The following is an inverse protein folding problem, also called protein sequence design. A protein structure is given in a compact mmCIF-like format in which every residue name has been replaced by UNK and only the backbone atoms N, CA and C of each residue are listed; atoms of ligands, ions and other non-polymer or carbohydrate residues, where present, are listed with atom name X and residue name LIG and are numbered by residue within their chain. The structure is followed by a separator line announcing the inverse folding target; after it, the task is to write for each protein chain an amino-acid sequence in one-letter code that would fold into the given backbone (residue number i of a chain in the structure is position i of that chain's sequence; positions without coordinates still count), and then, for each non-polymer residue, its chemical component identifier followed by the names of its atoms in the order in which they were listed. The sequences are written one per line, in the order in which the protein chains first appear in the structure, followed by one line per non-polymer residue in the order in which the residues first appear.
data_IF_561197064827
#
_entry.id   IF_561197064827
#
_cell.length_a   1.000
_cell.length_b   1.000
_cell.length_c   1.000
_cell.angle_alpha   90.00
_cell.angle_beta   90.00
_cell.angle_gamma   90.00
#
_symmetry.space_group_name_H-M   'P 1'
#
loop_
_entity.id
_entity.type
_entity.pdbx_description
1 polymer ?
#
# COMPACT_ATOMS: atom_id res chain seq x y z
N UNK A 1 -20.91 15.70 9.17
CA UNK A 1 -19.71 14.45 8.42
C UNK A 1 -20.27 13.52 8.71
N UNK A 2 -19.81 12.84 7.69
CA UNK A 2 -20.52 11.68 7.25
C UNK A 2 -19.98 10.21 7.49
N UNK A 3 -21.30 9.39 7.86
CA UNK A 3 -21.37 8.36 8.57
C UNK A 3 -20.78 7.49 7.60
N UNK A 4 -19.44 6.50 7.67
CA UNK A 4 -18.87 5.82 7.77
C UNK A 4 -19.58 4.29 7.73
N UNK A 5 -20.27 3.77 6.72
CA UNK A 5 -21.12 1.88 6.62
C UNK A 5 -20.59 1.34 6.05
N UNK A 6 -21.06 0.52 5.38
CA UNK A 6 -20.34 -0.65 4.63
C UNK A 6 -19.92 -0.07 3.04
N UNK A 7 -21.37 0.61 3.02
CA UNK A 7 -21.37 0.97 1.41
C UNK A 7 -20.25 1.98 1.35
N UNK A 8 -19.93 3.05 2.28
CA UNK A 8 -19.18 3.89 1.92
C UNK A 8 -17.82 3.30 2.00
N UNK A 9 -17.41 2.35 3.01
CA UNK A 9 -16.37 1.68 2.67
C UNK A 9 -16.12 0.82 1.82
N UNK A 10 -16.73 -0.01 1.60
CA UNK A 10 -16.41 -0.77 0.14
C UNK A 10 -15.92 0.33 -1.49
N UNK A 11 -17.00 1.53 -1.24
CA UNK A 11 -16.47 2.58 -2.41
C UNK A 11 -14.91 2.84 -2.25
N UNK A 12 -14.53 3.13 -0.64
CA UNK A 12 -13.30 3.47 -0.41
C UNK A 12 -12.11 2.45 -0.63
N UNK A 13 -12.31 0.97 -0.43
CA UNK A 13 -11.91 0.10 -0.97
C UNK A 13 -12.03 0.22 -2.60
N UNK A 14 -12.29 0.06 -2.90
CA UNK A 14 -12.81 -0.24 -4.50
C UNK A 14 -11.53 1.23 -5.14
N UNK A 15 -11.48 2.20 -4.25
CA UNK A 15 -10.45 3.39 -4.93
C UNK A 15 -9.08 2.90 -4.37
N UNK A 16 -8.91 2.90 -3.13
CA UNK A 16 -7.15 1.84 -2.83
C UNK A 16 -7.18 1.07 -3.94
N UNK A 17 -8.05 -0.10 -4.59
CA UNK A 17 -7.30 -0.83 -5.09
C UNK A 17 -7.15 -0.22 -6.38
N UNK A 18 -7.81 0.20 -6.77
CA UNK A 18 -7.55 1.60 -8.23
C UNK A 18 -5.95 2.68 -8.00
N UNK A 19 -5.48 2.44 -6.73
CA UNK A 19 -4.23 3.08 -6.99
C UNK A 19 -4.52 4.73 -5.86
N UNK A 20 -5.51 4.79 -5.63
CA UNK A 20 -5.57 6.38 -4.87
C UNK A 20 -5.36 6.24 -3.47
N UNK A 21 -4.96 7.36 -3.19
CA UNK A 21 -4.47 7.04 -1.44
C UNK A 21 -5.91 7.75 -0.67
N UNK A 22 -5.74 7.44 0.49
CA UNK A 22 -6.66 7.60 1.31
C UNK A 22 -6.87 9.07 1.11
N UNK A 23 -5.98 9.82 1.11
CA UNK A 23 -6.07 11.05 1.59
C UNK A 23 -6.75 11.95 0.51
N UNK A 24 -6.31 11.38 -0.70
CA UNK A 24 -7.04 11.96 -2.11
C UNK A 24 -8.30 11.43 -2.04
N UNK A 25 -8.67 10.31 -1.43
CA UNK A 25 -10.13 10.16 -1.82
C UNK A 25 -10.89 10.89 -0.71
N UNK A 26 -10.60 11.05 0.40
CA UNK A 26 -11.18 12.01 1.34
C UNK A 26 -11.16 13.10 0.96
N UNK A 27 -10.58 13.86 0.29
CA UNK A 27 -10.85 15.28 -0.59
C UNK A 27 -12.02 14.97 -1.78
N UNK A 28 -12.71 13.99 -2.02
CA UNK A 28 -13.50 14.02 -2.89
C UNK A 28 -14.79 14.68 -1.80
N UNK A 29 -15.74 15.11 -3.10
CA UNK A 29 -16.90 15.69 -2.33
C UNK A 29 -18.05 14.65 -1.90
N UNK A 30 -18.59 14.89 -0.87
CA UNK A 30 -19.41 13.43 -0.19
C UNK A 30 -18.66 12.75 0.88
N UNK A 31 -17.12 12.54 0.96
CA UNK A 31 -16.38 11.50 1.63
C UNK A 31 -16.54 11.69 2.86
N UNK A 32 -16.35 11.22 3.74
CA UNK A 32 -15.97 11.08 5.07
C UNK A 32 -14.62 11.93 5.74
N UNK A 33 -14.25 12.44 6.34
CA UNK A 33 -13.22 13.41 6.75
C UNK A 33 -11.85 11.60 7.13
N UNK A 34 -10.24 11.88 6.74
CA UNK A 34 -9.80 10.82 6.67
C UNK A 34 -9.77 10.29 8.44
N UNK A 35 -9.98 11.37 9.22
CA UNK A 35 -10.20 10.50 10.79
C UNK A 35 -11.27 9.74 10.98
N UNK A 36 -12.60 10.27 10.29
CA UNK A 36 -13.53 9.31 10.44
C UNK A 36 -13.20 7.85 10.00
N UNK A 37 -12.75 8.12 9.03
CA UNK A 37 -12.50 6.55 8.52
C UNK A 37 -11.54 5.89 8.91
N UNK A 38 -10.38 6.64 10.12
CA UNK A 38 -9.57 5.56 10.36
C UNK A 38 -10.45 4.82 11.85
N UNK A 39 -10.85 6.07 12.49
CA UNK A 39 -11.65 5.77 13.28
C UNK A 39 -12.36 4.47 13.31
N UNK A 40 -13.71 4.63 12.46
CA UNK A 40 -14.44 3.61 12.17
C UNK A 40 -13.55 1.91 11.78
N UNK A 41 -12.29 2.47 11.20
CA UNK A 41 -11.89 0.93 10.89
C UNK A 41 -11.11 0.09 12.23
N UNK A 42 -11.04 1.57 13.06
CA UNK A 42 -10.17 1.15 14.47
C UNK A 42 -11.44 0.56 14.91
N UNK A 43 -12.56 0.57 14.88
CA UNK A 43 -13.60 0.44 16.07
C UNK A 43 -15.05 -0.75 15.72
N UNK A 44 -14.70 -1.18 14.22
CA UNK A 44 -15.94 -2.02 13.54
C UNK A 44 -15.15 -2.93 12.78
N UNK A 45 -14.76 -4.56 13.32
CA UNK A 45 -13.95 -5.28 12.44
C UNK A 45 -14.77 -6.03 11.32
N UNK A 46 -15.87 -5.66 10.56
CA UNK A 46 -16.19 -5.52 9.55
C UNK A 46 -15.78 -4.40 8.29
N UNK A 47 -16.12 -3.22 8.83
CA UNK A 47 -15.18 -2.14 8.00
C UNK A 47 -13.33 -2.02 8.20
N UNK A 48 -13.19 -2.66 9.15
CA UNK A 48 -11.67 -3.27 8.77
C UNK A 48 -11.26 -4.52 7.91
N UNK A 49 -11.96 -5.54 7.95
CA UNK A 49 -11.61 -6.28 6.84
C UNK A 49 -11.72 -5.72 5.53
N UNK A 50 -12.75 -5.28 5.19
CA UNK A 50 -13.36 -4.00 4.01
C UNK A 50 -11.97 -3.36 3.07
N UNK A 51 -11.60 -2.29 4.24
CA UNK A 51 -10.22 -2.01 4.16
C UNK A 51 -9.45 -2.58 4.07
N UNK A 52 -8.78 -3.63 4.28
CA UNK A 52 -8.12 -4.50 4.55
C UNK A 52 -7.56 -5.24 3.31
N UNK A 53 -8.78 -5.45 2.48
CA UNK A 53 -8.69 -5.78 1.51
C UNK A 53 -8.47 -4.92 0.23
N UNK A 54 -8.96 -3.42 0.54
CA UNK A 54 -8.75 -2.61 -0.23
C UNK A 54 -7.41 -2.13 -0.39
N UNK A 55 -6.54 -2.23 0.98
CA UNK A 55 -5.25 -2.28 1.33
C UNK A 55 -4.49 -2.97 0.23
N UNK A 56 -4.87 -4.26 0.26
CA UNK A 56 -3.87 -5.86 -0.37
C UNK A 56 -3.75 -5.57 -1.62
N UNK A 57 -5.34 -5.16 -2.54
CA UNK A 57 -5.24 -4.56 -3.66
C UNK A 57 -4.48 -3.75 -4.27
N UNK A 58 -4.55 -2.18 -3.19
CA UNK A 58 -3.85 -1.64 -3.48
C UNK A 58 -2.16 -1.80 -3.63
N UNK A 59 -1.85 -2.76 -2.95
CA UNK A 59 -0.29 -3.06 -2.72
C UNK A 59 -0.62 -4.31 -4.01
N UNK A 60 -1.29 -4.59 -5.01
CA UNK A 60 -0.95 -5.35 -5.69
C UNK A 60 -1.02 -4.39 -7.40
N UNK A 61 -1.46 -3.21 -7.01
CA UNK A 61 -1.79 -2.33 -8.30
C UNK A 61 -0.20 -1.57 -7.74
N UNK A 62 -0.01 -0.89 -7.09
CA UNK A 62 1.34 -0.68 -7.07
C UNK A 62 2.36 -1.50 -7.55
N UNK A 63 2.64 -2.69 -7.13
CA UNK A 63 3.54 -3.92 -7.76
C UNK A 63 3.32 -4.01 -9.05
N UNK A 64 2.36 -3.86 -9.49
CA UNK A 64 2.44 -3.23 -11.17
C UNK A 64 2.63 -2.45 -11.91
N UNK A 65 2.33 -1.08 -10.90
CA UNK A 65 2.78 0.06 -11.59
C UNK A 65 4.12 0.09 -10.90
N UNK A 66 5.00 -0.68 -10.51
CA UNK A 66 6.44 -0.31 -10.75
C UNK A 66 6.86 -0.90 -11.84
N UNK A 67 6.48 -2.06 -12.25
CA UNK A 67 6.85 -2.95 -13.10
C UNK A 67 6.92 -2.08 -14.55
N UNK A 68 5.33 -1.66 -14.64
CA UNK A 68 5.50 -0.64 -15.88
C UNK A 68 6.14 0.18 -16.24
N UNK A 69 6.18 1.16 -14.58
CA UNK A 69 7.59 2.56 -15.27
C UNK A 69 8.54 1.69 -15.16
N UNK A 70 9.27 0.81 -14.35
CA UNK A 70 10.54 0.61 -15.02
C UNK A 70 10.95 0.41 -16.02
N UNK A 71 9.83 -0.54 -17.15
CA UNK A 71 10.26 -0.78 -18.41
C UNK A 71 9.48 0.40 -19.29
N UNK A 72 9.09 0.93 -18.97
CA UNK A 72 8.85 1.97 -19.86
C UNK A 72 9.87 2.58 -20.76
N UNK A 73 9.21 3.20 -21.83
CA UNK A 73 10.38 3.31 -23.17
C UNK A 73 10.59 5.10 -22.31
N UNK A 74 11.60 5.49 -22.51
CA UNK A 74 11.99 6.95 -22.30
C UNK A 74 11.64 7.81 -22.99
N UNK A 75 11.33 9.44 -23.26
CA UNK A 75 11.42 10.07 -24.64
C UNK A 75 11.96 10.36 -25.37
N UNK A 76 11.54 10.52 -26.70
CA UNK A 76 12.78 9.99 -27.51
C UNK A 76 13.33 10.77 -27.79
N UNK A 77 12.83 12.26 -27.38
CA UNK A 77 13.48 13.53 -27.77
C UNK A 77 14.15 14.35 -26.97
N UNK A 78 15.28 14.51 -26.96
CA UNK A 78 15.82 15.10 -26.34
C UNK A 78 16.81 15.51 -26.43
N UNK A 79 16.86 17.00 -25.54
CA UNK A 79 17.74 17.41 -24.54
C UNK A 79 18.31 16.29 -24.04
N UNK A 80 19.21 16.48 -23.42
CA UNK A 80 19.92 15.44 -22.47
C UNK A 80 19.58 15.25 -20.85
N UNK A 81 19.66 16.98 -20.89
CA UNK A 81 18.96 17.55 -19.23
C UNK A 81 17.60 17.27 -19.52
N UNK A 82 16.89 17.25 -19.94
CA UNK A 82 15.08 16.74 -19.88
C UNK A 82 15.08 15.01 -19.74
N UNK A 83 15.89 14.63 -20.57
CA UNK A 83 16.30 12.99 -20.33
C UNK A 83 16.48 12.78 -18.95
N UNK A 84 17.84 13.14 -18.51
CA UNK A 84 18.18 13.01 -17.02
C UNK A 84 17.05 13.28 -15.78
N UNK A 85 15.99 14.01 -16.37
CA UNK A 85 15.07 14.72 -14.85
C UNK A 85 13.85 13.72 -15.30
N UNK A 86 13.70 13.18 -16.82
CA UNK A 86 12.56 11.95 -16.54
C UNK A 86 13.39 10.58 -16.03
N UNK A 87 14.27 10.11 -16.09
CA UNK A 87 15.35 9.20 -15.39
C UNK A 87 14.82 9.75 -13.39
N UNK A 88 15.79 10.42 -13.46
CA UNK A 88 15.32 10.89 -11.90
C UNK A 88 13.54 11.18 -11.38
N UNK A 89 13.05 11.65 -11.97
CA UNK A 89 11.50 11.76 -11.60
C UNK A 89 11.13 10.47 -11.03
N UNK A 90 11.55 9.38 -12.39
CA UNK A 90 10.82 7.93 -12.43
C UNK A 90 11.25 7.52 -11.32
N UNK A 91 12.89 6.98 -11.28
CA UNK A 91 13.79 6.66 -9.94
C UNK A 91 12.76 7.11 -8.81
N UNK A 92 12.42 8.55 -8.50
CA UNK A 92 11.94 8.84 -7.12
C UNK A 92 10.27 8.17 -7.34
N UNK A 93 9.42 8.17 -7.97
CA UNK A 93 8.46 7.49 -8.46
C UNK A 93 8.65 6.56 -7.64
N UNK A 94 9.14 5.16 -8.64
CA UNK A 94 9.36 4.08 -7.77
C UNK A 94 10.05 4.06 -6.97
N UNK A 95 10.88 4.59 -6.28
CA UNK A 95 11.20 4.42 -5.03
C UNK A 95 10.36 4.78 -3.85
N UNK A 96 9.33 6.01 -4.29
CA UNK A 96 8.07 6.04 -2.91
C UNK A 96 7.07 5.24 -3.12
N UNK A 97 7.21 4.15 -3.87
CA UNK A 97 6.49 3.64 -4.54
C UNK A 97 6.90 2.07 -4.00
N UNK A 98 8.10 1.91 -3.66
CA UNK A 98 8.48 0.47 -2.68
C UNK A 98 8.26 0.90 -1.46
N UNK A 99 8.17 1.87 -1.03
CA UNK A 99 8.32 2.47 0.39
C UNK A 99 6.54 2.23 0.65
N UNK A 100 6.30 2.85 0.16
CA UNK A 100 4.82 2.76 0.41
C UNK A 100 4.16 1.39 0.38
N UNK A 101 4.64 0.56 -0.26
CA UNK A 101 4.40 -0.98 -0.58
C UNK A 101 4.72 -2.20 0.43
N UNK A 102 5.94 -1.42 0.82
CA UNK A 102 6.09 -2.32 2.19
C UNK A 102 5.54 -1.98 3.28
N UNK A 103 4.87 -0.55 3.33
CA UNK A 103 4.00 -0.21 4.43
C UNK A 103 3.07 -1.11 4.63
N UNK A 104 2.01 -1.53 3.39
CA UNK A 104 1.18 -1.93 2.70
C UNK A 104 1.04 -3.28 3.32
N UNK A 105 2.15 -3.90 2.35
CA UNK A 105 2.29 -5.27 2.48
C UNK A 105 2.10 -5.61 3.70
N UNK A 106 1.68 -5.73 5.06
CA UNK A 106 1.80 -6.27 6.52
C UNK A 106 0.01 -6.44 6.29
N UNK A 107 -0.70 -5.68 5.24
CA UNK A 107 -2.28 -5.70 5.80
C UNK A 107 -2.31 -7.17 4.90
N UNK A 108 -1.95 -7.91 4.20
CA UNK A 108 -2.07 -9.41 3.40
C UNK A 108 -1.56 -10.11 4.49
N UNK A 109 -0.98 -10.06 5.63
CA UNK A 109 -0.40 -11.21 6.33
C UNK A 109 -1.24 -11.09 7.62
N UNK A 110 -2.04 -9.62 8.16
CA UNK A 110 -2.37 -9.92 9.59
C UNK A 110 -4.02 -9.59 9.16
N UNK A 111 -4.81 -10.24 10.57
CA UNK A 111 -5.98 -9.70 10.59
C UNK A 111 -5.91 -8.69 11.78
N UNK A 112 -7.04 -7.92 12.09
CA UNK A 112 -6.95 -7.15 13.14
C UNK A 112 -7.23 -7.54 14.44
N UNK A 113 -7.47 -8.63 14.59
CA UNK A 113 -7.65 -9.76 16.08
C UNK A 113 -5.71 -10.07 16.42
N UNK A 114 -5.07 -10.39 15.04
CA UNK A 114 -3.67 -10.72 15.06
C UNK A 114 -2.66 -10.15 16.01
N UNK A 115 -2.08 -10.22 17.11
CA UNK A 115 -1.16 -9.31 17.48
C UNK A 115 -0.08 -9.51 16.65
N UNK A 116 0.56 -8.36 16.55
CA UNK A 116 1.43 -8.37 16.20
C UNK A 116 2.74 -9.11 16.25
N UNK A 117 2.84 -9.06 17.53
CA UNK A 117 4.22 -10.09 18.07
C UNK A 117 4.41 -10.42 17.30
N UNK A 118 4.20 -10.83 16.95
CA UNK A 118 4.77 -11.68 16.68
C UNK A 118 5.58 -11.68 16.24
N UNK A 119 6.11 -11.51 16.38
CA UNK A 119 6.83 -10.80 15.75
C UNK A 119 7.98 -12.04 15.86
N UNK A 120 7.32 -12.25 16.29
CA UNK A 120 7.92 -13.30 15.54
C UNK A 120 8.55 -13.70 14.96
N UNK A 121 8.77 -13.50 14.77
CA UNK A 121 8.83 -14.09 14.04
C UNK A 121 9.98 -14.37 13.18
N UNK A 122 9.85 -13.91 13.63
CA UNK A 122 11.00 -13.35 12.69
C UNK A 122 11.81 -14.37 13.27
N UNK A 123 11.13 -14.51 13.49
CA UNK A 123 12.16 -14.75 13.75
C UNK A 123 12.78 -15.74 12.89
N UNK A 124 12.25 -15.49 12.19
CA UNK A 124 12.63 -16.83 11.51
C UNK A 124 13.32 -16.62 10.73
N UNK A 125 13.74 -16.33 10.86
CA UNK A 125 14.34 -15.77 10.35
C UNK A 125 15.53 -16.16 10.40
N UNK A 126 16.00 -16.63 10.56
CA UNK A 126 16.60 -17.00 10.43
C UNK A 126 17.07 -17.53 10.37
N UNK A 127 16.97 -18.60 10.12
CA UNK A 127 17.84 -19.28 9.38
C UNK A 127 18.27 -19.58 8.88
N UNK A 128 18.78 -19.11 8.38
CA UNK A 128 19.65 -19.54 7.47
C UNK A 128 21.26 -19.19 7.72
N UNK A 129 21.15 -19.15 7.59
CA UNK A 129 21.97 -19.49 8.39
C UNK A 129 22.70 -20.43 8.07
N UNK A 130 22.34 -19.94 8.27
CA UNK A 130 23.00 -20.72 9.08
C UNK A 130 22.56 -21.48 8.58
N UNK A 131 22.97 -21.36 9.05
CA UNK A 131 22.79 -22.42 8.81
C UNK A 131 22.98 -22.48 9.24
N UNK A 132 22.97 -22.54 8.91
CA UNK A 132 22.52 -22.69 9.32
C UNK A 132 21.95 -23.55 9.70
N UNK A 133 22.32 -23.11 9.58
CA UNK A 133 22.01 -23.44 10.45
C UNK A 133 21.54 -23.74 10.42
N UNK A 134 21.53 -23.82 10.79
CA UNK A 134 21.35 -24.07 11.04
C UNK A 134 20.71 -23.83 11.68
N UNK A 135 20.56 -24.08 11.27
CA UNK A 135 20.46 -24.10 11.67
C UNK A 135 20.20 -24.59 12.17
N UNK A 136 20.44 -24.61 12.07
CA UNK A 136 19.52 -25.10 12.96
C UNK A 136 19.83 -26.04 12.53
#
# INVERSE_FOLDING_TARGET
AKIVNKVVMTNIANRLACGESLVTICKTKGMPSYRSITRAVQDDDELWEIYRKGRVLQAEYYSDYINDLAVQPLPKSVDNRLLNAEVQRRRLEIDTLKWTLARIQPYGLRDKKDEPSVAVDNSITLSWDNGEVKVG
#
